data_IF_480927668823
#
_entry.id   IF_480927668823
#
_cell.length_a   1.000
_cell.length_b   1.000
_cell.length_c   1.000
_cell.angle_alpha   90.00
_cell.angle_beta   90.00
_cell.angle_gamma   90.00
#
_symmetry.space_group_name_H-M   'P 1'
#
loop_
_entity.id
_entity.type
_entity.pdbx_description
1 polymer ?
#
# COMPACT_ATOMS: atom_id res chain seq x y z
N UNK A 1 32.51 -36.98 29.54
CA UNK A 1 32.17 -37.13 28.38
C UNK A 1 30.29 -36.81 28.47
N UNK A 2 29.97 -37.90 28.86
CA UNK A 2 28.81 -38.26 29.20
C UNK A 2 27.63 -37.23 30.01
N UNK A 3 27.88 -36.93 30.81
CA UNK A 3 27.70 -35.37 31.54
C UNK A 3 27.87 -34.02 31.18
N UNK A 4 28.84 -33.98 30.31
CA UNK A 4 28.88 -32.71 29.42
C UNK A 4 27.63 -32.77 28.74
N UNK A 5 27.62 -33.76 27.65
CA UNK A 5 26.59 -33.72 26.88
C UNK A 5 25.28 -33.94 27.35
N UNK A 6 25.05 -34.36 28.03
CA UNK A 6 23.68 -33.92 29.56
C UNK A 6 22.96 -32.33 29.86
N UNK A 7 24.55 -32.23 30.16
CA UNK A 7 24.12 -30.26 30.50
C UNK A 7 24.18 -29.94 28.99
N UNK A 8 24.50 -30.32 27.89
CA UNK A 8 24.30 -29.24 26.63
C UNK A 8 22.98 -29.42 26.16
N UNK A 9 22.44 -30.84 26.09
CA UNK A 9 21.06 -31.24 25.62
C UNK A 9 20.23 -30.28 26.84
N UNK A 10 20.45 -30.55 27.92
CA UNK A 10 19.30 -29.90 29.35
C UNK A 10 19.53 -28.42 28.31
N UNK A 11 20.80 -27.34 28.33
CA UNK A 11 20.62 -26.14 28.02
C UNK A 11 20.42 -25.84 26.63
N UNK A 12 20.29 -26.93 25.34
CA UNK A 12 19.59 -26.48 24.21
C UNK A 12 18.35 -26.69 24.33
N UNK A 13 17.38 -27.64 25.27
CA UNK A 13 15.94 -27.85 25.72
C UNK A 13 15.56 -26.57 26.34
N UNK A 14 15.79 -26.13 27.29
CA UNK A 14 15.92 -24.87 27.69
C UNK A 14 15.71 -23.46 26.96
N UNK A 15 16.93 -23.80 26.03
CA UNK A 15 16.80 -22.58 24.78
C UNK A 15 15.66 -22.59 23.98
N UNK A 16 15.22 -23.76 23.31
CA UNK A 16 14.32 -24.16 22.65
C UNK A 16 12.92 -23.49 23.42
N UNK A 17 12.81 -24.28 24.80
CA UNK A 17 11.41 -23.66 25.12
C UNK A 17 11.38 -22.39 25.49
N UNK A 18 12.81 -21.59 26.00
CA UNK A 18 12.67 -19.91 26.15
C UNK A 18 12.30 -19.31 24.36
N UNK A 19 12.68 -19.64 23.76
CA UNK A 19 12.59 -19.12 22.13
C UNK A 19 10.76 -19.86 21.99
N UNK A 20 10.86 -20.42 22.58
CA UNK A 20 8.73 -20.80 22.32
C UNK A 20 8.40 -19.94 22.69
N UNK A 21 8.39 -19.72 23.66
CA UNK A 21 7.51 -18.76 24.66
C UNK A 21 7.83 -17.62 24.13
N UNK A 22 9.12 -16.89 24.12
CA UNK A 22 9.26 -15.76 23.54
C UNK A 22 8.64 -15.52 21.95
N UNK A 23 8.70 -16.18 20.87
CA UNK A 23 7.81 -16.68 19.60
C UNK A 23 6.40 -16.68 20.49
N UNK A 24 5.90 -17.08 20.94
CA UNK A 24 4.21 -16.81 21.22
C UNK A 24 4.09 -15.73 21.85
N UNK A 25 5.08 -15.01 23.06
CA UNK A 25 4.78 -13.82 23.32
C UNK A 25 4.68 -12.79 22.07
N UNK A 26 5.39 -13.06 21.13
CA UNK A 26 5.84 -12.11 20.25
C UNK A 26 4.59 -12.22 19.50
N UNK A 27 4.26 -13.06 18.96
CA UNK A 27 2.57 -13.34 18.19
C UNK A 27 1.43 -12.92 19.17
N UNK A 28 1.34 -12.67 20.19
CA UNK A 28 0.29 -12.04 20.85
C UNK A 28 0.44 -10.19 20.69
N UNK A 29 1.25 -9.91 19.91
CA UNK A 29 1.83 -8.46 20.02
C UNK A 29 0.47 -7.59 19.34
N UNK A 30 -0.15 -6.34 19.44
CA UNK A 30 -1.31 -5.69 18.75
C UNK A 30 -1.16 -5.80 17.54
N UNK A 31 0.40 -5.72 16.32
CA UNK A 31 0.74 -5.24 15.32
C UNK A 31 0.15 -6.28 14.08
N UNK A 32 0.06 -7.41 14.90
CA UNK A 32 -0.60 -8.27 13.93
C UNK A 32 -2.03 -8.37 13.87
N UNK A 33 -3.02 -7.72 14.42
CA UNK A 33 -4.16 -7.39 14.42
C UNK A 33 -5.26 -7.94 14.69
N UNK A 34 -6.42 -8.11 14.34
CA UNK A 34 -7.61 -9.18 14.63
C UNK A 34 -8.01 -10.29 12.99
N UNK A 35 -8.19 -11.19 13.01
CA UNK A 35 -8.91 -11.57 11.91
C UNK A 35 -10.42 -11.15 12.07
N UNK A 36 -11.78 -11.44 11.00
CA UNK A 36 -12.94 -11.46 11.29
C UNK A 36 -13.68 -12.60 11.84
N UNK A 37 -14.26 -12.28 12.81
CA UNK A 37 -15.34 -13.22 13.67
C UNK A 37 -17.02 -12.55 13.43
N UNK A 38 -17.21 -13.64 13.87
CA UNK A 38 -18.97 -12.55 14.58
C UNK A 38 -19.78 -12.32 13.43
N UNK A 39 -20.34 -10.91 13.28
CA UNK A 39 -21.08 -10.04 12.71
C UNK A 39 -20.26 -9.82 11.17
N UNK A 40 -19.48 -9.41 11.48
CA UNK A 40 -18.64 -9.36 10.32
C UNK A 40 -18.22 -10.45 9.48
N UNK A 41 -17.68 -11.42 10.02
CA UNK A 41 -17.69 -13.04 9.28
C UNK A 41 -18.32 -13.13 8.54
N UNK A 42 -19.80 -12.75 9.18
CA UNK A 42 -21.07 -13.24 8.53
C UNK A 42 -21.50 -12.04 7.45
N UNK A 43 -20.92 -10.88 7.47
CA UNK A 43 -21.56 -9.67 6.35
C UNK A 43 -19.97 -10.63 5.50
N UNK A 44 -18.98 -10.31 5.57
CA UNK A 44 -17.93 -11.36 4.65
C UNK A 44 -18.79 -12.75 3.87
N UNK A 45 -19.22 -13.07 4.82
CA UNK A 45 -19.96 -14.73 3.84
C UNK A 45 -20.66 -14.09 3.00
N UNK A 46 -21.48 -13.14 3.00
CA UNK A 46 -22.73 -12.85 1.77
C UNK A 46 -21.60 -12.08 0.66
N UNK A 47 -20.19 -11.74 0.53
CA UNK A 47 -19.50 -10.74 -0.33
C UNK A 47 -19.90 -12.06 -1.25
N UNK A 48 -20.00 -11.34 -2.82
CA UNK A 48 -19.26 -12.17 -4.19
C UNK A 48 -18.45 -13.17 -4.31
N UNK A 49 -17.14 -12.00 -3.80
CA UNK A 49 -16.02 -11.98 -3.38
C UNK A 49 -15.27 -12.87 -2.83
N UNK A 50 -16.31 -13.71 -2.05
CA UNK A 50 -15.51 -14.55 -0.53
C UNK A 50 -16.12 -16.36 -0.66
N UNK A 51 -15.16 -16.61 -0.95
CA UNK A 51 -15.41 -18.18 -0.94
C UNK A 51 -14.85 -19.18 -0.31
N UNK A 52 -14.71 -20.30 0.29
CA UNK A 52 -14.22 -21.37 0.56
C UNK A 52 -13.31 -20.55 2.14
N UNK A 53 -13.77 -19.94 2.68
CA UNK A 53 -13.31 -18.83 3.87
C UNK A 53 -12.44 -18.16 3.52
N UNK A 54 -12.39 -17.82 2.12
CA UNK A 54 -11.25 -16.70 1.80
C UNK A 54 -11.92 -15.46 0.83
N UNK A 55 -10.63 -14.55 0.32
CA UNK A 55 -11.44 -13.99 -0.49
C UNK A 55 -11.00 -14.14 -2.01
N UNK A 56 -11.62 -13.84 -2.90
CA UNK A 56 -10.58 -14.04 -4.34
C UNK A 56 -10.70 -12.74 -5.90
N UNK A 57 -9.48 -13.31 -5.96
CA UNK A 57 -9.41 -12.41 -7.15
C UNK A 57 -10.91 -12.45 -8.56
N UNK A 58 -10.88 -11.74 -9.36
CA UNK A 58 -12.05 -11.86 -10.31
C UNK A 58 -11.76 -12.93 -11.61
N UNK A 59 -10.33 -12.43 -11.66
CA UNK A 59 -9.77 -13.41 -12.45
C UNK A 59 -8.25 -14.81 -12.03
N UNK A 60 -8.34 -15.70 -12.39
CA UNK A 60 -7.30 -16.81 -11.62
C UNK A 60 -6.19 -16.11 -11.51
N UNK A 61 -5.48 -16.19 -10.49
CA UNK A 61 -4.58 -15.43 -9.58
C UNK A 61 -3.41 -16.57 -9.34
N UNK A 62 -2.75 -16.93 -9.66
CA UNK A 62 -1.83 -18.13 -8.72
C UNK A 62 -0.99 -17.18 -8.49
N UNK A 63 -0.46 -16.96 -7.21
CA UNK A 63 0.66 -16.38 -6.20
C UNK A 63 2.13 -16.11 -7.00
N UNK A 64 2.53 -17.47 -6.97
CA UNK A 64 3.91 -18.50 -7.90
C UNK A 64 3.20 -17.80 -9.38
N UNK A 65 3.97 -17.48 -10.12
CA UNK A 65 4.51 -17.19 -11.65
C UNK A 65 5.10 -17.91 -12.66
N UNK A 66 5.88 -18.92 -11.58
CA UNK A 66 6.87 -19.40 -12.26
C UNK A 66 6.85 -21.23 -11.69
N UNK A 67 7.45 -21.59 -12.72
CA UNK A 67 7.04 -23.51 -12.05
C UNK A 67 9.07 -23.56 -11.60
N UNK A 68 9.37 -22.43 -10.84
CA UNK A 68 10.87 -22.64 -9.57
C UNK A 68 10.51 -23.19 -8.73
N UNK A 69 11.16 -23.83 -8.47
CA UNK A 69 11.35 -24.80 -7.11
C UNK A 69 11.22 -23.98 -6.20
N UNK A 70 10.69 -23.88 -4.90
CA UNK A 70 11.27 -23.10 -3.77
C UNK A 70 12.82 -23.13 -3.38
N UNK A 71 13.38 -23.84 -3.40
CA UNK A 71 14.96 -24.04 -3.25
C UNK A 71 15.62 -23.34 -4.29
N UNK A 72 15.08 -23.35 -6.19
CA UNK A 72 15.67 -23.04 -7.01
C UNK A 72 15.73 -21.18 -6.84
N UNK A 73 14.43 -20.62 -6.12
CA UNK A 73 14.06 -19.26 -5.92
C UNK A 73 14.94 -19.01 -4.29
N UNK A 74 15.21 -19.81 -3.47
CA UNK A 74 16.16 -19.17 -2.41
C UNK A 74 17.46 -19.58 -2.57
N UNK A 75 18.50 -20.35 -3.79
CA UNK A 75 19.48 -20.48 -4.40
C UNK A 75 20.05 -19.11 -5.06
N UNK A 76 18.55 -18.78 -6.15
CA UNK A 76 18.88 -17.45 -6.65
C UNK A 76 18.53 -16.04 -5.99
N UNK A 77 17.85 -16.34 -4.53
CA UNK A 77 18.08 -14.83 -3.53
C UNK A 77 18.96 -15.12 -3.06
N UNK A 78 20.20 -15.92 -2.90
CA UNK A 78 21.68 -15.93 -1.83
C UNK A 78 22.52 -15.57 -2.90
N UNK A 79 22.74 -16.39 -3.85
CA UNK A 79 23.74 -16.41 -4.87
C UNK A 79 23.69 -15.82 -6.57
N UNK A 80 22.38 -15.63 -6.81
CA UNK A 80 22.16 -14.43 -7.93
C UNK A 80 22.60 -13.15 -8.02
N UNK A 81 23.25 -12.29 -8.69
CA UNK A 81 23.51 -11.27 -9.24
C UNK A 81 22.48 -10.12 -8.61
N UNK A 82 22.98 -9.38 -7.37
CA UNK A 82 22.30 -8.87 -6.51
C UNK A 82 22.29 -7.18 -7.06
N UNK A 83 21.14 -6.63 -7.54
CA UNK A 83 20.86 -5.48 -8.20
C UNK A 83 20.95 -4.47 -6.54
N UNK A 84 20.89 -3.32 -7.26
CA UNK A 84 21.15 -2.00 -6.42
C UNK A 84 19.86 -1.76 -5.99
N UNK A 85 19.25 -2.86 -5.26
CA UNK A 85 18.31 -2.88 -4.38
C UNK A 85 18.15 -1.24 -3.32
N UNK A 86 18.91 -0.97 -3.24
CA UNK A 86 18.97 0.26 -2.15
C UNK A 86 19.67 1.59 -2.71
N UNK A 87 19.07 2.79 -2.81
CA UNK A 87 19.65 4.10 -3.17
C UNK A 87 21.31 4.11 -2.66
N UNK A 88 22.42 4.96 -3.10
CA UNK A 88 23.59 4.90 -2.85
C UNK A 88 23.91 6.28 -2.20
N UNK A 89 22.32 6.93 -1.81
CA UNK A 89 22.99 8.28 -1.35
C UNK A 89 21.22 8.50 -0.72
N UNK A 90 21.04 9.46 -0.37
CA UNK A 90 19.46 10.53 0.18
C UNK A 90 18.82 10.41 -0.57
N UNK A 91 17.56 9.88 -0.53
CA UNK A 91 16.24 10.73 -1.71
C UNK A 91 15.90 11.73 -1.30
N UNK A 92 16.05 12.47 -2.39
CA UNK A 92 15.70 13.95 -2.45
C UNK A 92 14.13 14.43 -1.71
N UNK A 93 13.94 15.47 -1.23
CA UNK A 93 12.49 15.03 -0.69
C UNK A 93 12.17 17.03 -0.07
N UNK A 94 10.84 17.19 -0.06
CA UNK A 94 10.12 18.51 -0.01
C UNK A 94 8.87 18.48 0.95
N UNK A 95 9.77 18.83 2.76
CA UNK A 95 8.96 19.04 3.39
C UNK A 95 8.03 19.70 3.05
N UNK A 96 6.23 19.47 3.08
CA UNK A 96 5.09 20.57 3.21
C UNK A 96 5.08 20.58 4.13
N UNK A 97 4.59 22.38 4.67
CA UNK A 97 3.73 21.92 6.21
C UNK A 97 2.37 21.29 5.82
N UNK A 98 1.88 20.27 6.15
CA UNK A 98 0.46 19.64 5.54
C UNK A 98 -0.37 20.85 6.87
N UNK A 99 -0.42 21.09 7.60
CA UNK A 99 -1.52 21.98 8.53
C UNK A 99 -1.57 23.34 7.77
N UNK A 100 -0.28 24.03 7.28
CA UNK A 100 -0.72 25.28 6.81
C UNK A 100 -1.52 25.34 5.20
N UNK A 101 -1.90 24.14 4.86
CA UNK A 101 -2.78 24.05 3.53
C UNK A 101 -4.26 24.69 3.27
N UNK A 102 -4.48 24.97 2.36
CA UNK A 102 -5.73 25.93 2.24
C UNK A 102 -6.60 24.62 1.73
N UNK A 103 -7.89 24.51 2.67
CA UNK A 103 -8.61 23.53 2.80
C UNK A 103 -9.25 23.31 1.45
N UNK A 104 -9.48 25.03 0.94
CA UNK A 104 -10.14 25.21 -0.51
C UNK A 104 -9.29 24.49 -1.84
N UNK A 105 -7.84 23.77 -1.52
CA UNK A 105 -7.12 23.62 -3.18
C UNK A 105 -7.38 21.88 -3.30
N UNK A 106 -7.79 21.67 -4.23
CA UNK A 106 -7.40 20.10 -4.63
C UNK A 106 -5.86 19.76 -5.06
N UNK A 107 -5.15 18.93 -4.45
CA UNK A 107 -4.04 18.73 -4.70
C UNK A 107 -3.69 17.03 -3.65
N UNK A 108 -2.63 16.61 -3.99
CA UNK A 108 -1.68 15.32 -3.19
C UNK A 108 -0.70 15.85 -3.00
N UNK A 109 -0.05 15.04 -2.38
CA UNK A 109 1.07 15.07 -1.14
C UNK A 109 1.35 13.81 -1.37
N UNK A 110 2.27 13.12 -2.05
CA UNK A 110 2.80 11.66 -2.17
C UNK A 110 3.97 12.19 -0.51
N UNK A 111 3.49 10.96 0.15
CA UNK A 111 4.65 11.01 1.71
C UNK A 111 5.42 9.66 1.19
N UNK A 112 5.34 9.08 -0.05
CA UNK A 112 6.36 7.96 0.18
C UNK A 112 5.72 6.62 -0.15
N UNK A 113 6.31 5.48 -0.97
CA UNK A 113 5.66 4.21 -1.23
C UNK A 113 4.42 4.36 -1.68
N UNK A 114 3.45 3.83 -0.97
CA UNK A 114 2.29 4.02 -1.16
C UNK A 114 1.04 5.06 -0.40
N UNK A 115 1.66 5.82 0.50
CA UNK A 115 1.38 7.01 1.32
C UNK A 115 0.71 7.99 0.82
N UNK A 116 0.01 8.69 1.21
CA UNK A 116 -0.90 9.78 0.07
C UNK A 116 -1.20 10.69 1.10
N UNK A 117 -0.98 11.96 1.68
CA UNK A 117 -2.00 12.71 1.70
C UNK A 117 -2.41 13.53 0.53
N UNK A 118 -4.06 13.73 0.91
CA UNK A 118 -5.19 13.91 -0.01
C UNK A 118 -5.67 15.62 0.55
N UNK A 119 -6.12 16.61 -0.54
CA UNK A 119 -7.13 17.86 -0.12
C UNK A 119 -8.26 17.28 -1.14
N UNK A 120 -9.04 17.11 -1.39
CA UNK A 120 -10.16 17.20 -2.37
C UNK A 120 -11.78 17.42 -1.93
N UNK A 121 -12.53 18.16 -2.79
CA UNK A 121 -13.62 18.56 -2.23
C UNK A 121 -13.82 19.49 -0.78
N UNK A 122 -12.73 19.79 -0.58
CA UNK A 122 -12.72 20.54 0.92
C UNK A 122 -12.40 19.62 1.99
N UNK A 123 -12.47 17.76 1.59
CA UNK A 123 -11.52 16.95 2.71
C UNK A 123 -10.28 16.89 2.71
N UNK A 124 -10.03 16.57 3.60
CA UNK A 124 -8.78 16.09 4.58
C UNK A 124 -8.78 14.71 4.26
N UNK A 125 -7.85 13.87 3.50
CA UNK A 125 -7.83 12.12 2.93
C UNK A 125 -6.79 11.77 3.40
N UNK A 126 -6.05 10.86 4.69
CA UNK A 126 -5.04 9.85 4.18
C UNK A 126 -5.06 8.23 3.68
N UNK A 127 -4.30 7.96 2.99
CA UNK A 127 -4.64 6.91 2.05
C UNK A 127 -3.07 5.91 2.32
N UNK A 128 -3.47 4.85 3.03
CA UNK A 128 -2.25 3.75 3.39
C UNK A 128 -1.02 4.49 4.51
N UNK A 129 -1.07 5.02 5.22
CA UNK A 129 0.04 5.90 6.08
C UNK A 129 0.62 4.96 6.60
N UNK A 130 2.19 4.94 5.87
CA UNK A 130 3.26 4.14 6.88
C UNK A 130 4.14 5.32 7.44
N UNK A 131 4.10 5.75 8.74
CA UNK A 131 5.76 6.95 9.38
C UNK A 131 6.64 5.52 9.73
N UNK A 132 6.57 4.31 10.18
CA UNK A 132 7.55 3.65 10.27
C UNK A 132 8.59 3.64 9.39
N UNK A 133 9.83 3.54 10.26
CA UNK A 133 10.90 3.48 9.46
C UNK A 133 11.13 1.56 9.15
N UNK A 134 10.12 0.81 9.60
CA UNK A 134 10.25 -0.66 9.32
C UNK A 134 8.60 -0.86 8.53
N UNK A 135 8.81 -1.73 6.97
CA UNK A 135 7.34 -1.99 6.92
C UNK A 135 7.32 -3.79 6.68
N UNK A 136 7.32 -3.99 8.08
CA UNK A 136 7.56 -5.44 8.09
C UNK A 136 7.24 -5.43 9.36
N UNK A 137 6.84 -6.88 9.99
CA UNK A 137 6.49 -7.39 11.94
C UNK A 137 7.81 -7.40 12.39
N UNK A 138 8.62 -7.53 11.69
CA UNK A 138 10.64 -7.73 12.11
C UNK A 138 11.22 -6.47 12.26
N UNK A 139 11.93 -6.44 13.04
CA UNK A 139 12.80 -4.99 13.49
C UNK A 139 13.44 -5.34 12.32
N UNK A 140 14.07 -4.28 11.78
CA UNK A 140 15.25 -4.52 10.75
C UNK A 140 14.55 -4.91 9.30
N UNK A 141 13.58 -5.33 9.32
CA UNK A 141 12.86 -5.93 7.64
C UNK A 141 12.15 -5.03 6.71
N UNK A 142 12.80 -4.53 5.64
CA UNK A 142 12.04 -3.41 5.00
C UNK A 142 12.42 -2.05 5.29
N UNK A 143 13.39 -1.78 5.73
CA UNK A 143 13.75 -0.77 6.26
C UNK A 143 13.63 0.02 5.22
N UNK A 144 13.10 2.09 5.31
CA UNK A 144 13.36 2.46 4.79
C UNK A 144 14.39 3.20 4.06
N UNK A 145 14.49 3.95 3.09
CA UNK A 145 15.43 4.55 2.44
C UNK A 145 15.54 5.81 3.15
N UNK A 146 17.20 6.32 3.08
CA UNK A 146 17.36 7.25 3.95
C UNK A 146 16.97 8.66 3.24
N UNK A 147 16.23 9.79 3.84
CA UNK A 147 15.48 10.89 3.44
C UNK A 147 14.75 10.50 3.08
N UNK A 148 13.36 9.65 3.44
CA UNK A 148 12.54 9.24 2.59
C UNK A 148 11.34 9.30 4.30
N UNK A 149 11.65 9.46 5.56
CA UNK A 149 10.72 9.28 6.85
C UNK A 149 10.78 10.52 7.24
N UNK A 150 9.99 11.48 6.38
CA UNK A 150 9.83 12.82 6.75
C UNK A 150 8.45 13.56 7.56
N UNK A 151 7.58 12.70 7.54
CA UNK A 151 6.24 12.34 8.33
C UNK A 151 5.79 11.88 8.99
N UNK A 152 5.35 12.11 10.27
CA UNK A 152 4.60 11.69 11.26
C UNK A 152 3.35 12.03 11.86
N UNK A 153 2.53 11.46 12.54
CA UNK A 153 1.34 11.69 13.05
C UNK A 153 0.89 12.73 13.41
N UNK A 154 2.11 13.55 13.96
CA UNK A 154 2.39 15.12 14.72
C UNK A 154 1.95 15.86 13.83
N UNK A 155 2.76 15.49 12.17
CA UNK A 155 2.33 16.92 10.85
C UNK A 155 0.97 16.47 10.53
N UNK A 156 0.23 15.64 10.67
CA UNK A 156 -1.02 15.72 10.06
C UNK A 156 -2.08 16.16 10.73
N UNK A 157 -3.09 17.10 9.84
CA UNK A 157 -3.95 18.08 10.07
C UNK A 157 -4.71 17.07 10.91
N UNK A 158 -6.53 17.49 11.06
CA UNK A 158 -7.31 16.25 11.28
C UNK A 158 -7.78 15.88 9.84
N UNK A 159 -7.83 14.38 10.04
CA UNK A 159 -8.09 13.46 9.09
C UNK A 159 -10.06 13.37 8.73
N UNK A 160 -10.25 13.87 7.76
CA UNK A 160 -11.94 13.30 7.16
C UNK A 160 -12.03 12.32 7.47
N UNK A 161 -11.21 11.24 6.28
CA UNK A 161 -10.93 9.70 5.94
C UNK A 161 -9.47 9.61 5.81
N UNK A 162 -9.56 8.13 6.44
CA UNK A 162 -8.41 7.42 6.55
C UNK A 162 -9.16 5.92 5.66
N UNK A 163 -8.11 6.01 4.21
CA UNK A 163 -8.17 4.89 3.44
C UNK A 163 -7.48 4.18 3.25
N UNK A 164 -7.28 2.48 3.53
CA UNK A 164 -7.02 1.59 3.58
C UNK A 164 -7.28 0.93 2.71
N UNK A 165 -6.30 0.32 1.72
CA UNK A 165 -6.61 -0.64 0.02
C UNK A 165 -6.32 -1.84 0.67
N UNK A 166 -5.26 -1.98 1.78
CA UNK A 166 -5.37 -3.83 2.32
C UNK A 166 -4.65 -3.88 3.66
N UNK A 167 -4.46 -4.98 3.70
CA UNK A 167 -3.86 -5.37 5.22
C UNK A 167 -2.08 -5.38 5.09
N UNK A 168 -1.62 -5.38 4.19
CA UNK A 168 -0.07 -5.62 4.33
C UNK A 168 0.50 -4.63 5.22
N UNK A 169 1.69 -4.89 5.88
CA UNK A 169 2.34 -3.67 6.42
C UNK A 169 2.90 -2.62 6.10
N UNK A 170 3.09 -2.21 4.47
CA UNK A 170 3.64 -1.56 4.31
C UNK A 170 2.36 -0.82 3.76
N UNK A 171 1.22 -1.14 3.77
CA UNK A 171 -0.43 -0.10 3.65
C UNK A 171 -0.97 -0.09 5.07
N UNK A 172 -0.94 -1.12 6.21
CA UNK A 172 -1.92 -0.86 7.22
C UNK A 172 -0.35 -0.84 8.24
N UNK A 173 0.09 0.20 8.77
CA UNK A 173 1.10 0.70 9.84
C UNK A 173 0.79 0.37 11.22
N UNK A 174 0.54 -0.45 11.93
CA UNK A 174 -0.33 -0.53 13.43
C UNK A 174 0.59 1.09 14.23
N UNK A 175 1.78 1.12 14.08
CA UNK A 175 2.34 2.72 14.96
C UNK A 175 1.47 3.69 14.45
N UNK A 176 1.80 4.10 13.05
CA UNK A 176 0.91 4.86 12.16
C UNK A 176 -0.18 4.76 12.68
N UNK A 177 -1.34 3.83 12.64
CA UNK A 177 -2.81 3.88 12.40
C UNK A 177 -2.67 4.23 14.57
N UNK A 178 -2.03 3.69 15.37
CA UNK A 178 -2.67 3.84 16.57
C UNK A 178 -2.34 5.77 16.92
N UNK A 179 -1.30 6.22 16.51
CA UNK A 179 -1.03 7.73 16.64
C UNK A 179 -1.61 8.52 16.00
N UNK A 180 -2.44 8.22 15.07
CA UNK A 180 -3.66 9.22 14.31
C UNK A 180 -5.16 8.74 14.38
N UNK A 181 -4.98 7.73 15.42
CA UNK A 181 -6.43 7.59 16.00
C UNK A 181 -7.47 8.92 16.60
N UNK A 182 -6.77 9.86 17.31
CA UNK A 182 -7.15 11.05 17.83
C UNK A 182 -7.61 12.26 16.54
N UNK A 183 -6.84 12.01 15.51
CA UNK A 183 -7.27 12.86 14.31
C UNK A 183 -8.30 12.50 13.21
N UNK A 184 -8.54 11.27 13.32
CA UNK A 184 -9.14 10.55 12.21
C UNK A 184 -10.76 10.69 12.90
N UNK A 185 -11.60 11.24 11.80
CA UNK A 185 -12.78 10.94 11.86
C UNK A 185 -13.80 9.80 11.20
N UNK A 186 -13.29 9.36 10.22
CA UNK A 186 -13.78 7.87 9.78
C UNK A 186 -12.72 7.41 8.85
N UNK A 187 -12.76 5.92 9.21
CA UNK A 187 -12.25 4.69 8.31
C UNK A 187 -12.98 4.53 7.26
N UNK A 188 -12.35 4.34 6.08
CA UNK A 188 -12.87 2.90 4.60
C UNK A 188 -12.10 2.27 4.27
N UNK A 189 -12.10 1.10 4.48
CA UNK A 189 -11.35 0.07 3.79
C UNK A 189 -12.44 -1.20 3.23
N UNK A 190 -11.22 -2.34 2.60
CA UNK A 190 -12.38 -3.06 2.51
C UNK A 190 -12.98 -4.14 3.47
N UNK A 191 -14.03 -5.53 3.35
CA UNK A 191 -14.44 -6.24 4.12
C UNK A 191 -12.82 -6.92 4.97
N UNK A 192 -13.18 -7.01 6.05
CA UNK A 192 -12.34 -7.58 6.81
C UNK A 192 -11.29 -6.85 7.61
N UNK A 193 -11.00 -5.83 6.66
CA UNK A 193 -9.69 -4.81 7.11
C UNK A 193 -10.12 -4.16 9.19
N UNK A 194 -11.55 -4.13 9.09
CA UNK A 194 -12.19 -3.38 10.21
C UNK A 194 -11.89 -4.22 11.50
N UNK A 195 -11.33 -5.68 11.14
CA UNK A 195 -10.84 -6.30 12.46
C UNK A 195 -9.85 -6.12 13.10
N UNK A 196 -8.80 -5.37 12.44
CA UNK A 196 -7.61 -4.87 12.77
C UNK A 196 -7.67 -4.12 13.35
N UNK A 197 -8.96 -2.56 13.29
CA UNK A 197 -9.17 -1.03 13.78
C UNK A 197 -9.89 -1.95 15.19
N UNK A 198 -10.89 -2.62 14.91
CA UNK A 198 -11.56 -3.48 16.19
C UNK A 198 -10.57 -4.00 17.77
N UNK A 199 -9.28 -4.69 16.87
CA UNK A 199 -7.93 -4.93 17.73
C UNK A 199 -7.42 -4.19 18.45
N UNK A 200 -7.21 -2.74 17.61
CA UNK A 200 -7.01 -1.69 18.16
C UNK A 200 -7.64 -0.52 18.76
N UNK A 201 -9.21 -1.01 19.44
CA UNK A 201 -9.37 -0.38 20.10
C UNK A 201 -10.28 1.28 19.05
N UNK A 202 -10.54 0.90 18.04
CA UNK A 202 -11.35 1.88 17.20
C UNK A 202 -12.50 1.97 17.71
N UNK A 203 -13.15 3.33 17.44
CA UNK A 203 -14.88 3.29 17.53
C UNK A 203 -15.05 2.91 16.30
N UNK A 204 -15.61 1.30 16.21
CA UNK A 204 -16.41 1.01 15.37
C UNK A 204 -17.17 1.74 14.69
N UNK A 205 -18.36 2.64 15.16
CA UNK A 205 -18.86 3.46 14.25
C UNK A 205 -18.38 4.34 13.67
N UNK A 206 -16.73 4.83 13.31
CA UNK A 206 -16.46 5.56 12.75
C UNK A 206 -15.46 4.51 11.68
N UNK A 207 -15.81 3.26 11.19
CA UNK A 207 -14.98 2.27 10.43
C UNK A 207 -15.80 1.62 9.48
N UNK A 208 -15.66 2.19 8.07
CA UNK A 208 -16.86 1.37 7.40
C UNK A 208 -16.07 0.65 6.60
N UNK A 209 -16.32 -0.57 6.34
CA UNK A 209 -16.03 -2.26 5.44
C UNK A 209 -16.75 -1.66 4.05
N UNK A 210 -16.09 -1.68 3.08
CA UNK A 210 -17.11 -2.22 1.64
C UNK A 210 -16.47 -3.16 0.73
N UNK A 211 -17.34 -4.07 -0.02
CA UNK A 211 -17.14 -4.16 -1.30
C UNK A 211 -16.61 -3.61 -2.33
N UNK A 212 -16.25 -4.66 -3.29
CA UNK A 212 -15.82 -3.85 -4.74
C UNK A 212 -17.08 -3.45 -4.94
N UNK A 213 -16.90 -2.49 -6.00
CA UNK A 213 -17.95 -1.46 -6.22
C UNK A 213 -18.81 -0.90 -5.63
N UNK A 214 -19.02 -0.78 -4.10
CA UNK A 214 -19.56 -0.41 -3.46
C UNK A 214 -19.09 1.28 -3.44
N UNK A 215 -20.07 2.57 -2.32
CA UNK A 215 -19.63 3.40 -2.70
C UNK A 215 -19.89 4.54 -1.49
N UNK A 216 -19.05 4.92 -0.74
CA UNK A 216 -19.24 5.92 0.31
C UNK A 216 -19.93 6.98 0.65
N UNK A 217 -20.90 7.39 0.92
CA UNK A 217 -21.05 8.66 0.77
C UNK A 217 -21.89 9.63 1.45
N UNK A 218 -20.76 9.96 2.87
CA UNK A 218 -21.02 10.42 4.18
C UNK A 218 -20.77 12.14 4.19
N UNK A 219 -20.61 12.79 2.45
CA UNK A 219 -20.29 14.27 2.62
C UNK A 219 -20.71 14.17 1.47
N UNK A 220 -21.55 15.38 0.60
CA UNK A 220 -22.26 15.40 -0.05
C UNK A 220 -20.49 15.80 -1.37
N UNK A 221 -20.13 16.18 -0.72
CA UNK A 221 -18.60 17.07 -1.73
C UNK A 221 -17.71 15.77 -2.33
N UNK A 222 -17.35 14.60 -1.67
CA UNK A 222 -17.26 13.72 -1.99
C UNK A 222 -17.65 12.29 -2.33
N UNK A 223 -17.57 11.28 -3.05
CA UNK A 223 -17.90 10.05 -2.92
C UNK A 223 -16.55 9.15 -3.51
N UNK A 224 -16.39 7.73 -2.41
CA UNK A 224 -15.47 7.51 -2.44
C UNK A 224 -15.62 5.91 -2.60
N UNK A 225 -15.65 5.83 -3.87
CA UNK A 225 -16.14 4.57 -4.65
C UNK A 225 -14.84 3.03 -4.00
N UNK A 226 -14.93 2.01 -3.62
CA UNK A 226 -14.22 1.33 -3.80
C UNK A 226 -14.17 0.29 -5.15
N UNK A 227 -13.27 0.08 -5.44
CA UNK A 227 -12.85 -0.53 -6.51
C UNK A 227 -12.37 -1.71 -6.63
N UNK A 228 -12.29 -2.86 -7.71
CA UNK A 228 -11.44 -4.14 -8.01
C UNK A 228 -9.87 -3.62 -7.86
N UNK A 229 -8.96 -4.78 -7.57
CA UNK A 229 -8.07 -4.75 -7.23
C UNK A 229 -7.51 -6.02 -7.36
N UNK A 230 -6.34 -6.12 -8.28
CA UNK A 230 -5.57 -8.08 -7.66
C UNK A 230 -4.63 -8.30 -7.36
N UNK A 231 -4.66 -8.43 -6.01
CA UNK A 231 -3.97 -8.74 -4.94
C UNK A 231 -4.14 -9.98 -3.88
N UNK A 232 -3.89 -9.91 -2.68
CA UNK A 232 -3.90 -10.41 -1.64
C UNK A 232 -3.92 -9.98 -0.47
N UNK A 233 -4.12 -10.61 0.64
CA UNK A 233 -3.97 -9.72 1.62
C UNK A 233 -3.42 -11.11 3.36
N UNK A 234 -2.64 -10.18 4.50
CA UNK A 234 -2.38 -11.27 5.45
C UNK A 234 -1.39 -10.79 6.30
N UNK A 235 -1.25 -10.79 7.25
CA UNK A 235 -0.26 -10.43 8.46
C UNK A 235 0.34 -11.29 9.14
N UNK A 236 -0.16 -12.44 9.24
CA UNK A 236 0.27 -13.94 9.87
C UNK A 236 0.71 -15.56 9.07
N UNK A 237 0.05 -16.11 9.40
CA UNK A 237 -0.01 -17.42 8.96
C UNK A 237 -1.21 -17.79 8.05
N UNK A 238 -2.06 -16.91 8.30
CA UNK A 238 -3.92 -16.72 7.46
C UNK A 238 -3.62 -15.91 6.57
N UNK A 239 -4.24 -15.92 5.07
CA UNK A 239 -4.21 -14.88 4.07
C UNK A 239 -5.66 -15.05 3.94
N UNK A 240 -5.82 -13.69 3.38
CA UNK A 240 -7.20 -13.26 2.34
C UNK A 240 -8.75 -13.66 3.42
N UNK A 241 -8.40 -13.01 4.43
CA UNK A 241 -9.36 -13.09 5.09
C UNK A 241 -10.21 -11.59 5.18
N UNK A 242 -9.10 -10.61 4.86
CA UNK A 242 -9.69 -9.34 4.52
C UNK A 242 -9.53 -8.75 3.15
N UNK A 243 -10.46 -8.14 2.42
CA UNK A 243 -10.71 -8.12 1.18
C UNK A 243 -9.11 -6.64 0.70
N UNK A 244 -8.50 -6.84 -0.26
CA UNK A 244 -7.91 -6.02 -0.87
C UNK A 244 -8.65 -4.75 -2.02
N UNK A 245 -9.14 -3.62 -2.06
CA UNK A 245 -9.10 -2.79 -2.89
C UNK A 245 -8.45 -1.29 -3.56
N UNK A 246 -8.60 -0.54 -4.78
CA UNK A 246 -8.10 -0.08 -5.35
C UNK A 246 -9.26 1.66 -4.39
N UNK A 247 -9.21 2.79 -4.58
CA UNK A 247 -9.88 3.99 -4.49
C UNK A 247 -10.19 4.77 -5.52
N UNK A 248 -11.54 4.85 -6.34
CA UNK A 248 -11.80 5.85 -7.12
C UNK A 248 -12.63 7.58 -5.82
N UNK A 249 -11.78 8.20 -5.87
CA UNK A 249 -12.58 9.44 -5.23
C UNK A 249 -12.67 10.63 -6.24
N UNK A 250 -14.25 11.06 -6.14
CA UNK A 250 -14.90 11.47 -7.13
C UNK A 250 -15.44 13.12 -6.44
N UNK A 251 -14.77 14.36 -6.84
CA UNK A 251 -15.77 15.52 -6.52
C UNK A 251 -16.09 15.91 -7.34
N UNK A 252 -17.09 16.85 -7.53
CA UNK A 252 -17.99 17.82 -8.38
C UNK A 252 -16.84 18.35 -9.58
N UNK A 253 -15.57 18.64 -9.07
CA UNK A 253 -14.87 19.11 -9.60
C UNK A 253 -13.72 17.96 -10.11
N UNK A 254 -13.42 17.09 -9.50
CA UNK A 254 -11.72 16.06 -9.67
C UNK A 254 -12.22 15.01 -9.58
N UNK A 255 -11.57 14.18 -10.43
CA UNK A 255 -11.54 12.51 -9.85
C UNK A 255 -10.10 11.94 -10.06
N UNK A 256 -10.08 11.19 -8.75
CA UNK A 256 -8.56 10.75 -8.70
C UNK A 256 -8.69 9.01 -8.62
N UNK A 257 -7.88 8.41 -8.79
CA UNK A 257 -7.83 7.26 -8.28
C UNK A 257 -6.11 6.57 -7.52
N UNK A 258 -6.55 5.55 -7.18
CA UNK A 258 -5.06 4.99 -5.88
C UNK A 258 -5.69 3.32 -6.33
N UNK A 259 -4.41 2.53 -6.87
CA UNK A 259 -4.85 1.23 -7.57
C UNK A 259 -4.29 0.16 -6.29
N UNK A 260 -4.04 0.80 -4.63
CA UNK A 260 -3.43 0.29 -4.20
C UNK A 260 -2.06 -0.64 -4.97
N UNK A 261 -1.79 -1.47 -4.44
CA UNK A 261 -0.44 -2.92 -4.73
C UNK A 261 -1.41 -3.92 -6.03
N UNK A 262 -2.49 -3.06 -6.83
CA UNK A 262 -3.15 -4.22 -7.52
C UNK A 262 -2.44 -4.65 -8.62
N UNK A 263 -2.29 -5.57 -9.39
CA UNK A 263 -1.73 -6.37 -10.67
C UNK A 263 -2.08 -5.93 -11.73
N UNK A 264 -2.09 -6.08 -13.07
CA UNK A 264 -3.04 -5.15 -14.21
C UNK A 264 -3.85 -6.36 -14.15
N UNK A 265 -5.09 -6.17 -14.56
CA UNK A 265 -6.10 -6.81 -15.06
C UNK A 265 -7.06 -6.22 -16.08
N UNK A 266 -8.04 -6.59 -16.72
CA UNK A 266 -9.33 -6.11 -17.44
C UNK A 266 -10.02 -4.86 -16.18
N UNK A 267 -9.97 -5.30 -15.05
CA UNK A 267 -10.89 -3.93 -13.81
C UNK A 267 -10.26 -2.42 -14.40
N UNK A 268 -9.00 -2.04 -14.42
CA UNK A 268 -8.34 -0.98 -14.64
C UNK A 268 -9.23 -0.23 -15.85
N UNK A 269 -9.74 -0.82 -17.07
CA UNK A 269 -10.46 -0.40 -18.12
C UNK A 269 -11.96 -0.62 -17.81
N UNK A 270 -12.52 -1.35 -16.51
CA UNK A 270 -14.02 -0.90 -16.27
C UNK A 270 -14.45 -0.19 -15.41
N UNK A 271 -12.78 0.21 -14.28
CA UNK A 271 -12.99 1.17 -13.14
C UNK A 271 -12.45 2.66 -14.26
N UNK A 272 -11.97 2.39 -15.48
CA UNK A 272 -11.76 3.70 -16.13
C UNK A 272 -12.95 4.07 -17.02
N UNK A 273 -14.29 2.93 -17.51
CA UNK A 273 -15.59 3.29 -18.01
C UNK A 273 -16.35 3.69 -17.12
N UNK A 274 -16.52 3.30 -15.67
CA UNK A 274 -17.70 3.90 -14.70
C UNK A 274 -17.11 4.93 -14.10
N UNK A 275 -16.04 5.52 -13.58
CA UNK A 275 -15.62 6.54 -13.11
C UNK A 275 -15.08 7.44 -13.94
N UNK A 276 -14.38 6.97 -14.47
CA UNK A 276 -13.07 8.40 -15.44
C UNK A 276 -13.69 9.02 -16.56
N UNK A 277 -13.49 9.50 -16.96
CA UNK A 277 -11.59 9.84 -16.95
C UNK A 277 -11.45 10.63 -15.50
N UNK A 278 -10.18 10.33 -15.41
CA UNK A 278 -9.29 10.55 -14.33
C UNK A 278 -8.70 11.84 -14.08
N UNK A 279 -8.70 12.55 -13.55
CA UNK A 279 -7.44 13.66 -13.88
C UNK A 279 -6.42 13.77 -13.49
N UNK A 280 -5.77 12.21 -12.40
CA UNK A 280 -4.53 11.97 -12.01
C UNK A 280 -5.23 10.57 -11.03
N UNK A 281 -4.18 9.51 -11.58
CA UNK A 281 -3.69 8.69 -10.92
C UNK A 281 -2.62 8.45 -10.20
N UNK A 282 -2.74 7.74 -8.68
CA UNK A 282 -1.40 7.02 -8.31
C UNK A 282 -1.37 5.16 -8.60
N UNK A 283 -0.56 4.68 -9.54
CA UNK A 283 -0.98 3.22 -9.92
C UNK A 283 0.62 2.86 -9.19
N UNK A 284 0.62 1.56 -9.01
CA UNK A 284 1.43 0.23 -8.55
C UNK A 284 2.51 0.45 -9.37
N UNK A 285 3.84 0.86 -9.40
CA UNK A 285 4.45 0.37 -10.80
C UNK A 285 5.88 -0.11 -9.99
N UNK A 286 5.56 -0.47 -8.66
CA UNK A 286 6.96 -1.31 -7.71
C UNK A 286 7.14 -2.37 -7.30
N UNK A 287 7.80 -3.04 -6.55
CA UNK A 287 7.90 -4.49 -5.84
C UNK A 287 7.09 -5.84 -6.42
N UNK A 288 7.50 -5.27 -8.46
CA UNK A 288 7.54 -6.91 -9.28
C UNK A 288 8.17 -7.12 -9.75
N UNK A 289 8.52 -8.81 -9.51
CA UNK A 289 9.45 -9.40 -10.12
C UNK A 289 8.46 -10.92 -10.95
N UNK A 290 9.19 -11.56 -11.52
CA UNK A 290 8.46 -12.44 -12.51
C UNK A 290 7.89 -14.11 -11.77
N UNK A 291 8.31 -13.59 -10.51
CA UNK A 291 7.66 -15.26 -9.28
C UNK A 291 6.09 -14.08 -8.95
N UNK A 292 5.78 -13.44 -8.94
CA UNK A 292 4.38 -12.60 -8.66
C UNK A 292 3.84 -12.10 -9.76
N UNK A 293 4.38 -12.12 -10.66
CA UNK A 293 3.39 -11.17 -11.52
C UNK A 293 2.25 -10.70 -12.38
N UNK A 294 1.58 -11.76 -11.00
CA UNK A 294 -0.17 -11.26 -11.08
C UNK A 294 -0.28 -10.52 -10.17
N UNK A 295 0.47 -10.23 -9.16
CA UNK A 295 -0.52 -9.56 -8.06
C UNK A 295 0.41 -8.12 -7.70
N UNK A 296 1.49 -7.74 -8.69
CA UNK A 296 2.40 -6.28 -8.59
C UNK A 296 2.02 -5.60 -10.56
N UNK A 297 1.97 -4.72 -10.66
CA UNK A 297 2.54 -4.17 -12.11
C UNK A 297 3.46 -3.80 -12.59
N UNK A 298 4.34 -4.17 -13.07
CA UNK A 298 5.57 -3.79 -13.59
C UNK A 298 5.00 -2.31 -14.28
N UNK A 299 6.58 -1.44 -14.62
CA UNK A 299 5.90 -0.22 -14.93
C UNK A 299 5.35 0.24 -16.45
N UNK A 300 5.33 -0.83 -17.67
CA UNK A 300 4.63 -0.88 -18.69
C UNK A 300 3.19 -1.08 -18.43
N UNK A 301 2.69 -1.91 -17.79
CA UNK A 301 2.06 -2.42 -17.21
C UNK A 301 1.12 -0.85 -16.59
N UNK A 302 1.57 -0.35 -15.66
CA UNK A 302 1.00 0.69 -15.08
C UNK A 302 1.12 1.45 -15.81
N UNK A 303 1.45 2.14 -16.77
CA UNK A 303 1.43 2.51 -18.14
C UNK A 303 0.16 2.39 -18.34
N UNK A 304 -0.05 1.00 -19.13
CA UNK A 304 -1.25 0.33 -19.69
C UNK A 304 -2.26 0.91 -18.80
N UNK A 305 -2.26 0.68 -17.80
CA UNK A 305 -3.84 0.95 -17.09
C UNK A 305 -4.23 2.52 -16.95
N UNK A 306 -2.81 3.25 -16.43
CA UNK A 306 -3.40 4.29 -17.15
C UNK A 306 -4.17 4.70 -18.07
N UNK A 307 -3.57 4.31 -19.37
CA UNK A 307 -4.76 4.36 -20.69
C UNK A 307 -5.96 3.74 -20.18
N UNK A 308 -5.95 2.73 -19.45
CA UNK A 308 -7.36 2.10 -19.80
C UNK A 308 -8.05 2.95 -18.43
N UNK A 309 -7.67 3.20 -17.57
CA UNK A 309 -8.08 4.51 -16.62
C UNK A 309 -8.75 5.97 -17.77
N UNK A 310 -7.96 6.16 -18.27
CA UNK A 310 -8.03 7.44 -19.36
C UNK A 310 -7.84 8.49 -18.27
N UNK A 311 -6.52 7.98 -17.42
CA UNK A 311 -6.31 9.58 -16.57
C UNK A 311 -5.48 10.39 -17.42
N UNK A 312 -5.35 12.00 -16.88
CA UNK A 312 -4.56 12.72 -17.32
C UNK A 312 -3.30 12.89 -17.24
N UNK A 313 -3.26 12.51 -15.71
CA UNK A 313 -1.43 11.93 -14.95
C UNK A 313 -1.92 10.96 -14.36
N UNK A 314 -0.56 10.34 -14.48
CA UNK A 314 -0.12 9.14 -14.00
C UNK A 314 1.21 9.45 -12.88
N UNK A 315 1.29 9.13 -11.35
CA UNK A 315 2.54 9.15 -10.52
C UNK A 315 2.43 7.41 -10.54
N UNK A 316 3.93 7.13 -10.49
CA UNK A 316 4.00 5.86 -9.49
C UNK A 316 4.10 5.59 -8.58
N UNK A 317 3.18 4.44 -7.91
CA UNK A 317 3.03 4.19 -6.23
C UNK A 317 3.60 2.96 -6.24
N UNK A 318 4.42 2.74 -4.78
CA UNK A 318 4.45 1.49 -4.28
C UNK A 318 6.06 2.06 -4.71
N UNK A 319 6.69 2.68 -5.05
CA UNK A 319 8.15 2.95 -4.70
C UNK A 319 9.00 4.35 -4.00
N UNK A 320 10.36 3.83 -4.28
CA UNK A 320 10.69 5.30 -3.90
C UNK A 320 10.99 5.10 -2.07
N UNK A 321 10.89 4.40 -1.75
CA UNK A 321 10.92 4.11 0.04
C UNK A 321 11.23 2.73 0.38
N UNK A 322 10.69 1.50 -0.09
CA UNK A 322 11.06 0.42 0.94
C UNK A 322 11.50 -0.30 -0.40
N UNK A 323 12.49 -1.57 -0.35
CA UNK A 323 12.60 -2.17 -1.09
C UNK A 323 12.23 -3.56 -0.48
N UNK A 324 11.24 -4.06 -1.38
CA UNK A 324 10.21 -5.36 -0.87
C UNK A 324 10.72 -6.48 -2.38
N UNK A 325 11.08 -6.00 -3.07
CA UNK A 325 11.75 -6.82 -4.38
C UNK A 325 12.94 -6.68 -4.88
N UNK A 326 13.82 -7.40 -5.58
CA UNK A 326 15.17 -7.72 -5.79
C UNK A 326 15.03 -6.89 -7.10
N UNK A 327 14.38 -6.12 -7.65
CA UNK A 327 14.95 -5.09 -9.02
C UNK A 327 15.87 -3.72 -7.99
N UNK A 328 16.27 -3.01 -9.36
CA UNK A 328 16.96 -1.49 -8.54
C UNK A 328 16.48 -0.91 -8.29
N UNK A 329 16.48 0.04 -6.94
CA UNK A 329 15.77 1.04 -6.17
C UNK A 329 14.89 1.82 -7.35
N UNK A 330 15.80 2.43 -8.74
CA UNK A 330 15.57 3.49 -9.73
C UNK A 330 14.56 2.52 -10.99
N UNK A 331 14.93 1.29 -10.69
CA UNK A 331 14.48 0.87 -11.84
C UNK A 331 12.71 1.38 -12.79
N UNK A 332 12.26 1.17 -11.32
CA UNK A 332 10.71 1.51 -11.43
C UNK A 332 10.58 2.95 -12.21
N UNK A 333 11.10 3.83 -11.77
CA UNK A 333 11.55 5.59 -12.14
C UNK A 333 11.60 5.46 -13.90
N UNK A 334 12.83 4.79 -13.98
CA UNK A 334 13.24 4.65 -15.76
C UNK A 334 12.58 4.06 -16.47
N UNK A 335 11.75 2.89 -16.45
CA UNK A 335 11.09 1.81 -16.96
C UNK A 335 9.73 2.84 -16.88
N UNK A 336 9.09 3.33 -16.03
CA UNK A 336 8.01 3.76 -16.05
C UNK A 336 7.87 5.29 -16.93
N UNK A 337 8.94 5.75 -16.87
CA UNK A 337 9.24 6.99 -18.11
C UNK A 337 9.29 6.55 -18.93
N UNK A 338 10.21 5.65 -19.70
CA UNK A 338 10.25 4.77 -20.87
C UNK A 338 8.39 4.47 -21.88
N UNK A 339 8.40 3.93 -20.35
CA UNK A 339 7.05 3.32 -20.84
C UNK A 339 5.80 4.31 -21.31
N UNK A 340 6.51 5.50 -20.45
CA UNK A 340 5.27 6.85 -20.59
C UNK A 340 5.21 7.76 -21.97
N UNK A 341 6.39 7.57 -22.98
CA UNK A 341 6.67 8.06 -23.68
C UNK A 341 5.33 8.36 -24.76
N UNK A 342 4.83 9.32 -25.24
CA UNK A 342 4.28 9.47 -26.07
C UNK A 342 2.70 8.70 -26.03
N UNK A 343 2.38 8.71 -24.34
CA UNK A 343 1.45 8.09 -24.46
C UNK A 343 0.54 9.45 -24.25
N UNK A 344 -0.91 8.90 -23.56
CA UNK A 344 -2.13 10.11 -23.89
C UNK A 344 -2.11 10.97 -22.32
N UNK A 345 -1.42 10.42 -21.30
CA UNK A 345 -1.76 11.00 -19.80
C UNK A 345 0.01 11.81 -19.71
N UNK A 346 -0.09 12.99 -18.74
CA UNK A 346 1.57 13.21 -18.14
C UNK A 346 1.95 12.32 -17.53
N UNK A 347 3.20 11.95 -17.53
CA UNK A 347 3.50 11.67 -16.00
C UNK A 347 4.47 12.37 -15.20
N UNK A 348 4.18 12.19 -13.90
CA UNK A 348 4.25 12.93 -12.57
C UNK A 348 4.92 12.22 -11.99
N UNK A 349 5.97 12.75 -11.68
CA UNK A 349 7.55 12.33 -10.46
C UNK A 349 8.03 13.38 -9.16
N UNK A 350 6.88 13.73 -8.70
CA UNK A 350 7.08 14.42 -7.38
C UNK A 350 8.47 13.59 -6.38
N UNK A 351 9.37 15.02 -6.20
CA UNK A 351 10.02 14.22 -4.55
C UNK A 351 8.70 13.67 -4.15
N UNK A 352 9.63 13.30 -2.71
CA UNK A 352 8.12 12.56 -1.66
C UNK A 352 8.09 14.13 -1.01
N UNK A 353 6.68 14.76 -0.60
CA UNK A 353 6.63 15.21 0.00
C UNK A 353 6.21 16.85 -0.59
N UNK A 354 6.41 16.31 -1.72
CA UNK A 354 6.07 17.88 -3.00
C UNK A 354 4.88 17.83 -3.12
N UNK A 355 3.80 18.93 -2.98
CA UNK A 355 2.62 19.10 -3.58
C UNK A 355 2.00 18.78 -5.37
N UNK A 356 1.03 18.13 -5.33
CA UNK A 356 0.89 18.08 -6.60
C UNK A 356 -0.25 18.76 -6.74
N UNK A 357 -0.63 20.18 -7.55
CA UNK A 357 -2.10 20.47 -7.58
C UNK A 357 -2.55 20.16 -8.87
N UNK A 358 -4.32 19.60 -8.25
CA UNK A 358 -4.94 19.17 -9.39
C UNK A 358 -5.77 20.38 -10.01
N UNK A 359 -5.56 21.88 -9.36
CA UNK A 359 -6.01 22.56 -10.55
C UNK A 359 -6.03 23.16 -12.09
N UNK A 360 -5.13 22.52 -12.76
CA UNK A 360 -4.54 22.31 -13.96
C UNK A 360 -3.68 23.39 -14.17
N UNK A 361 -3.13 23.91 -13.64
CA UNK A 361 -1.61 24.65 -13.45
C UNK A 361 -0.52 23.62 -14.06
N UNK A 362 0.12 24.64 -14.75
CA UNK A 362 1.10 23.63 -15.41
C UNK A 362 2.36 23.88 -13.97
N UNK A 363 2.59 22.17 -14.03
CA UNK A 363 3.97 21.87 -12.94
C UNK A 363 4.68 20.63 -13.74
N UNK A 364 5.91 20.85 -13.76
CA UNK A 364 7.17 20.25 -13.72
C UNK A 364 7.43 19.29 -12.91
N UNK A 365 8.18 17.98 -12.97
CA UNK A 365 8.90 17.38 -11.96
C UNK A 365 9.86 16.53 -12.78
N UNK A 366 11.19 16.41 -11.66
CA UNK A 366 12.34 15.85 -12.52
C UNK A 366 12.46 14.63 -12.22
N UNK A 367 13.58 14.02 -12.75
CA UNK A 367 14.35 13.08 -13.12
C UNK A 367 15.11 12.82 -11.53
N UNK A 368 14.48 12.84 -10.32
CA UNK A 368 15.23 13.79 -9.03
C UNK A 368 16.14 12.13 -8.53
N UNK A 369 16.02 11.25 -9.35
CA UNK A 369 16.39 9.42 -9.19
C UNK A 369 17.62 9.88 -9.54
N UNK A 370 18.14 10.59 -11.00
CA UNK A 370 18.84 10.59 -11.26
C UNK A 370 20.36 11.52 -10.96
N UNK A 371 19.86 12.19 -9.99
CA UNK A 371 20.73 12.66 -8.88
C UNK A 371 20.98 11.93 -7.71
N UNK A 372 21.25 11.19 -7.90
CA UNK A 372 21.02 10.52 -6.27
C UNK A 372 22.08 9.78 -6.66
N UNK A 373 23.16 10.00 -5.59
CA UNK A 373 24.58 9.20 -6.01
C UNK A 373 25.12 8.97 -4.13
#
# INVERSE_FOLDING_TARGET
MFKIFSRVLLALAIAAVLVSIASVAYLQHPLFGGLPQGERLSRIAQSPNFANGVFHNQIDSPLSTTDQSKFAMWMKTIFGEKGNARPPGLIPDFKTDLKALDAAQDLVVWLGHSSYFVQLGGQRILIDPVFSTNAAPLPLANVAFDGTSLYGADDMPEIDFLLITHDHYDHLDYPSIQALQPKVKQVVAGLGVGAHFEAWGYDMRSVHEADWYDAIEQVPELKIHVTPARHFSGRTFTRDKALWVGFALVSPQRRIFFSGDSGYAPHFAEVGRRYGPFDWAALDAGQYDPRWANVHMNPEQAAQAAEDLRTRALTPGHVGRFSISPHDWDDPFKRITAASHGRSYALWTPEIGRPIHLDGRAQAFSAWWEAVK
#
